data_IF_126108465552
#
_entry.id   IF_126108465552
#
_cell.length_a   1.000
_cell.length_b   1.000
_cell.length_c   1.000
_cell.angle_alpha   90.00
_cell.angle_beta   90.00
_cell.angle_gamma   90.00
#
_symmetry.space_group_name_H-M   'P 1'
#
loop_
_entity.id
_entity.type
_entity.pdbx_description
1 polymer ?
#
# COMPACT_ATOMS: atom_id res chain seq x y z
N UNK A 1 -16.27 -5.32 2.54
CA UNK A 1 -14.75 -4.89 1.95
C UNK A 1 -13.90 -6.16 1.45
N UNK A 2 -13.66 -4.78 0.23
CA UNK A 2 -12.50 -5.95 -0.66
C UNK A 2 -11.17 -5.65 -0.37
N UNK A 3 -10.86 -6.92 -0.77
CA UNK A 3 -9.27 -7.03 0.07
C UNK A 3 -8.44 -7.36 -1.29
N UNK A 4 -7.62 -6.34 -1.38
CA UNK A 4 -6.37 -5.86 -2.26
C UNK A 4 -5.16 -5.91 -1.85
N UNK A 5 -4.40 -7.04 -2.58
CA UNK A 5 -3.16 -7.20 -2.04
C UNK A 5 -2.17 -7.07 -2.72
N UNK A 6 -1.37 -6.37 -2.39
CA UNK A 6 -0.02 -5.65 -3.33
C UNK A 6 1.50 -5.56 -2.79
N UNK A 7 2.31 -5.17 -3.45
CA UNK A 7 3.65 -5.44 -3.21
C UNK A 7 3.95 -3.60 -3.13
N UNK A 8 4.87 -3.25 -2.45
CA UNK A 8 5.15 -1.90 -2.25
C UNK A 8 6.00 -1.50 -3.15
N UNK A 9 7.27 -2.34 -3.76
CA UNK A 9 7.39 -2.00 -4.94
C UNK A 9 7.51 -3.61 -6.03
N UNK A 10 7.51 -2.95 -7.31
CA UNK A 10 7.81 -4.19 -8.22
C UNK A 10 9.07 -4.82 -8.20
N UNK A 11 8.55 -5.94 -7.83
CA UNK A 11 9.63 -6.92 -8.24
C UNK A 11 11.02 -6.90 -7.41
N UNK A 12 10.71 -6.37 -6.39
CA UNK A 12 11.71 -6.79 -5.22
C UNK A 12 12.16 -8.01 -4.61
N UNK A 13 10.95 -8.81 -4.77
CA UNK A 13 10.35 -10.55 -3.97
C UNK A 13 9.54 -11.04 -4.66
N UNK A 14 9.59 -12.16 -4.95
CA UNK A 14 8.99 -13.07 -6.02
C UNK A 14 7.64 -13.55 -4.79
N UNK A 15 6.44 -13.12 -5.42
CA UNK A 15 5.26 -13.27 -4.70
C UNK A 15 4.30 -14.11 -5.70
N UNK A 16 3.36 -14.80 -5.01
CA UNK A 16 2.36 -15.83 -5.99
C UNK A 16 0.96 -14.90 -6.33
N UNK A 17 0.10 -14.76 -4.88
CA UNK A 17 -0.71 -14.06 -4.78
C UNK A 17 -1.11 -12.47 -4.58
N UNK A 18 0.00 -11.91 -5.32
CA UNK A 18 -0.14 -10.02 -5.07
C UNK A 18 -1.07 -9.58 -7.20
N UNK A 19 -1.89 -9.03 -6.68
CA UNK A 19 -2.71 -8.38 -7.62
C UNK A 19 -1.57 -7.29 -8.23
N UNK A 20 -1.09 -6.65 -8.06
CA UNK A 20 -0.43 -5.04 -8.66
C UNK A 20 1.09 -4.62 -7.31
N UNK A 21 1.02 -3.38 -7.85
CA UNK A 21 2.26 -2.86 -6.95
C UNK A 21 2.15 -1.47 -6.55
N UNK A 22 2.50 -0.86 -5.59
CA UNK A 22 2.08 0.65 -5.90
C UNK A 22 3.44 1.52 -6.13
N UNK A 23 4.38 1.05 -6.12
CA UNK A 23 5.41 1.50 -7.00
C UNK A 23 6.15 0.61 -8.18
N UNK A 24 5.72 1.32 -9.01
CA UNK A 24 5.85 -0.25 -10.34
C UNK A 24 7.33 0.77 -11.27
N UNK A 25 8.19 1.18 -10.49
CA UNK A 25 9.21 1.96 -11.08
C UNK A 25 10.36 2.13 -10.00
N UNK A 26 11.60 2.28 -9.83
CA UNK A 26 12.23 2.75 -9.01
C UNK A 26 12.18 4.57 -8.89
N UNK A 27 12.04 4.49 -7.39
CA UNK A 27 11.63 5.90 -6.72
C UNK A 27 13.24 6.31 -6.84
N UNK A 28 13.50 7.80 -7.84
CA UNK A 28 14.92 8.24 -8.00
C UNK A 28 14.81 9.12 -7.37
N UNK A 29 13.79 9.98 -6.68
CA UNK A 29 14.20 10.78 -5.63
C UNK A 29 12.82 10.87 -4.44
N UNK A 30 13.46 10.12 -3.35
CA UNK A 30 12.99 9.81 -2.14
C UNK A 30 12.44 11.13 -1.54
N UNK A 31 12.70 11.93 -1.60
CA UNK A 31 11.93 13.47 -1.06
C UNK A 31 11.07 13.95 -1.88
N UNK A 32 10.31 13.59 -3.11
CA UNK A 32 9.62 13.86 -3.91
C UNK A 32 8.29 13.27 -3.30
N UNK A 33 7.59 13.91 -2.60
CA UNK A 33 5.96 13.25 -1.69
C UNK A 33 4.97 13.34 -2.48
N UNK A 34 4.95 14.50 -3.44
CA UNK A 34 3.54 14.86 -4.41
C UNK A 34 3.80 13.60 -5.39
N UNK A 35 5.17 13.37 -5.85
CA UNK A 35 5.38 12.31 -6.96
C UNK A 35 4.57 10.56 -6.39
N UNK A 36 4.85 10.83 -4.72
CA UNK A 36 4.39 9.69 -4.02
C UNK A 36 3.14 9.16 -4.34
N UNK A 37 2.92 10.50 -3.25
CA UNK A 37 1.11 10.73 -3.33
C UNK A 37 0.28 10.41 -4.59
N UNK A 38 1.04 11.01 -5.70
CA UNK A 38 0.29 10.60 -7.39
C UNK A 38 0.37 8.99 -7.48
N UNK A 39 2.15 8.13 -6.87
CA UNK A 39 1.70 7.21 -8.07
C UNK A 39 0.92 5.73 -6.72
N UNK A 40 0.53 6.39 -5.88
CA UNK A 40 -0.55 5.48 -4.93
C UNK A 40 -1.84 5.84 -5.36
N UNK A 41 -1.97 7.20 -5.19
CA UNK A 41 -3.04 7.29 -5.92
C UNK A 41 -4.09 6.59 -6.89
N UNK A 42 -2.72 6.53 -7.99
CA UNK A 42 -2.71 6.15 -9.66
C UNK A 42 -2.68 4.66 -9.63
N UNK A 43 -1.95 3.64 -8.49
CA UNK A 43 -2.04 2.24 -8.06
C UNK A 43 -3.30 1.76 -7.79
N UNK A 44 -3.93 2.90 -6.59
CA UNK A 44 -5.26 2.13 -5.59
C UNK A 44 -6.23 2.71 -6.42
N UNK A 45 -6.05 3.55 -7.61
CA UNK A 45 -7.81 3.83 -8.28
C UNK A 45 -7.85 2.53 -8.89
N UNK A 46 -6.26 2.55 -9.58
CA UNK A 46 -6.33 1.28 -10.46
C UNK A 46 -6.98 -0.16 -10.30
N UNK A 47 -6.20 -0.49 -9.09
CA UNK A 47 -7.21 -1.70 -8.47
C UNK A 47 -8.72 -1.69 -8.05
N UNK A 48 -8.70 -0.70 -7.62
CA UNK A 48 -10.08 -0.61 -7.12
C UNK A 48 -11.21 -0.63 -8.25
N UNK A 49 -10.33 0.03 -9.27
CA UNK A 49 -11.43 0.27 -10.95
C UNK A 49 -11.68 -1.22 -11.39
N UNK A 50 -10.65 -2.26 -10.75
CA UNK A 50 -10.70 -3.89 -11.49
C UNK A 50 -11.41 -4.86 -11.03
N UNK A 51 -11.84 -4.44 -9.84
CA UNK A 51 -12.76 -4.81 -8.32
C UNK A 51 -14.23 -4.52 -9.00
N UNK A 52 -14.01 -2.86 -9.27
CA UNK A 52 -15.71 -2.48 -9.48
C UNK A 52 -16.10 -1.73 -7.96
N UNK A 53 -15.07 -1.71 -7.53
CA UNK A 53 -15.14 -1.03 -5.92
C UNK A 53 -15.21 0.55 -6.56
N UNK A 54 -16.31 1.33 -5.61
CA UNK A 54 -16.70 3.27 -5.93
C UNK A 54 -15.66 4.04 -4.60
N UNK A 55 -15.77 3.14 -3.60
CA UNK A 55 -15.26 4.28 -2.12
C UNK A 55 -14.42 3.43 -1.86
N UNK A 56 -13.19 4.46 -1.23
CA UNK A 56 -11.97 3.84 -0.92
C UNK A 56 -12.56 2.80 0.88
N UNK A 57 -13.23 3.50 1.28
CA UNK A 57 -13.42 3.11 2.83
C UNK A 57 -13.36 1.30 2.70
N UNK A 58 -14.66 0.77 1.50
CA UNK A 58 -14.66 -0.57 1.07
C UNK A 58 -13.72 -1.01 1.03
N UNK A 59 -12.54 -0.73 0.75
CA UNK A 59 -11.54 -1.63 0.54
C UNK A 59 -10.44 -1.84 1.86
N UNK A 60 -9.98 -3.26 2.07
CA UNK A 60 -8.84 -3.34 2.88
C UNK A 60 -7.43 -3.66 1.91
N UNK A 61 -6.30 -2.85 2.26
CA UNK A 61 -4.87 -3.09 1.43
C UNK A 61 -4.31 -3.65 2.43
N UNK A 62 -3.65 -4.49 1.78
CA UNK A 62 -2.36 -5.52 2.14
C UNK A 62 -1.17 -5.58 1.53
N UNK A 63 -0.34 -5.00 2.08
CA UNK A 63 0.71 -4.15 1.26
C UNK A 63 2.49 -5.26 2.06
N UNK A 64 2.97 -5.98 1.09
CA UNK A 64 4.22 -6.44 1.32
C UNK A 64 5.22 -5.30 1.41
N UNK A 65 5.87 -4.88 2.26
CA UNK A 65 6.59 -4.51 2.53
C UNK A 65 7.84 -4.46 2.27
N UNK A 66 8.97 -4.17 0.76
CA UNK A 66 9.65 -4.16 0.30
C UNK A 66 10.49 -3.21 0.85
N UNK A 67 10.87 -2.43 1.78
CA UNK A 67 11.55 -1.00 1.52
C UNK A 67 11.17 -0.15 1.94
N UNK A 68 11.67 1.05 1.83
CA UNK A 68 12.16 2.47 2.43
C UNK A 68 10.66 2.99 2.82
N UNK A 69 11.55 3.28 4.10
CA UNK A 69 10.44 3.90 5.43
C UNK A 69 9.53 5.11 4.82
N UNK A 70 9.94 5.88 3.63
CA UNK A 70 9.54 7.10 3.62
C UNK A 70 8.31 6.84 2.45
N UNK A 71 8.23 5.83 1.57
CA UNK A 71 7.14 5.43 0.69
C UNK A 71 6.14 4.68 1.42
N UNK A 72 6.92 3.92 2.42
CA UNK A 72 5.32 3.23 3.45
C UNK A 72 4.71 4.26 3.76
N UNK A 73 5.39 5.39 4.50
CA UNK A 73 4.84 6.44 5.37
C UNK A 73 3.44 7.34 4.57
N UNK A 74 4.14 7.41 3.35
CA UNK A 74 3.21 7.91 2.40
C UNK A 74 1.73 7.05 2.34
N UNK A 75 2.22 5.52 1.65
CA UNK A 75 0.79 4.55 1.88
C UNK A 75 0.28 4.97 3.36
N UNK A 76 0.36 4.70 4.17
CA UNK A 76 0.04 5.06 5.53
C UNK A 76 -0.92 6.26 5.46
N UNK A 77 -0.51 7.05 5.28
CA UNK A 77 -0.96 8.34 5.10
C UNK A 77 -2.35 8.43 4.26
N UNK A 78 -2.31 8.03 2.96
CA UNK A 78 -3.03 7.59 2.27
C UNK A 78 -4.30 7.14 2.72
N UNK A 79 -3.95 6.43 3.04
CA UNK A 79 -5.05 4.68 3.55
C UNK A 79 -5.81 5.92 4.99
N UNK A 80 -4.94 6.37 5.90
CA UNK A 80 -5.26 7.25 7.04
C UNK A 80 -6.31 8.49 6.71
N UNK A 81 -5.88 9.00 5.36
CA UNK A 81 -6.74 9.98 4.80
C UNK A 81 -8.18 9.54 3.73
N UNK A 82 -7.89 8.79 3.63
CA UNK A 82 -9.61 7.71 2.74
C UNK A 82 -10.01 6.91 3.46
N UNK A 83 -9.89 6.67 5.08
CA UNK A 83 -10.39 5.84 5.59
C UNK A 83 -10.28 4.28 5.25
N UNK A 84 -9.00 3.93 4.44
CA UNK A 84 -8.85 2.62 3.96
C UNK A 84 -8.14 1.69 4.90
N UNK A 85 -8.57 0.67 5.69
CA UNK A 85 -8.14 -0.44 6.13
C UNK A 85 -6.41 -0.97 5.66
N UNK A 86 -5.95 -1.01 6.70
CA UNK A 86 -4.35 -1.17 6.36
C UNK A 86 -3.58 -2.33 7.17
N UNK A 87 -3.19 -3.54 6.38
CA UNK A 87 -2.46 -4.69 6.76
C UNK A 87 -0.80 -4.48 6.59
N UNK A 88 -0.05 -4.63 7.25
CA UNK A 88 1.30 -4.63 6.84
C UNK A 88 1.98 -6.35 6.54
N UNK A 89 2.15 -6.47 5.15
CA UNK A 89 3.35 -7.84 5.32
C UNK A 89 4.41 -7.68 5.63
N UNK A 90 5.40 -8.15 6.64
CA UNK A 90 7.01 -7.84 6.86
C UNK A 90 7.37 -9.16 6.73
N UNK A 91 8.28 -9.24 6.11
CA UNK A 91 9.78 -10.34 6.18
C UNK A 91 10.16 -10.71 7.35
N UNK A 92 10.04 -12.12 7.56
CA UNK A 92 10.80 -12.50 8.49
C UNK A 92 12.20 -13.48 7.71
N UNK A 93 13.40 -12.82 7.76
CA UNK A 93 14.21 -13.38 7.29
C UNK A 93 15.29 -14.64 7.95
N UNK A 94 14.62 -15.11 9.26
CA UNK A 94 14.86 -16.08 9.80
C UNK A 94 13.57 -17.64 9.42
N UNK A 95 12.80 -17.02 9.70
CA UNK A 95 11.60 -18.16 9.14
C UNK A 95 10.90 -18.00 7.99
N UNK A 96 11.93 -17.14 6.89
CA UNK A 96 11.81 -17.39 5.59
C UNK A 96 9.93 -16.83 4.99
N UNK A 97 9.16 -16.59 5.88
CA UNK A 97 7.87 -16.16 5.76
C UNK A 97 7.58 -14.82 6.25
N UNK A 98 6.41 -14.25 6.14
CA UNK A 98 5.77 -13.19 6.28
C UNK A 98 4.79 -13.14 7.62
N UNK A 99 4.82 -12.44 8.03
CA UNK A 99 3.95 -11.73 9.06
C UNK A 99 3.20 -10.46 9.31
N UNK A 100 1.84 -10.78 9.69
CA UNK A 100 1.38 -9.44 9.27
C UNK A 100 1.36 -8.09 10.49
N UNK A 101 0.66 -6.88 10.35
CA UNK A 101 0.77 -5.74 11.47
C UNK A 101 -0.41 -5.00 11.12
N UNK A 102 -1.65 -5.17 11.88
CA UNK A 102 -2.34 -4.51 11.63
C UNK A 102 -2.47 -2.98 11.90
N UNK A 103 -2.42 -2.22 11.14
CA UNK A 103 -2.27 -0.37 11.16
C UNK A 103 -3.75 0.36 11.71
N UNK A 104 -3.59 0.35 12.80
CA UNK A 104 -4.92 1.11 13.04
C UNK A 104 -4.58 2.58 13.46
N UNK A 105 -5.63 3.03 11.78
CA UNK A 105 -5.95 4.51 11.77
C UNK A 105 -6.78 5.12 12.09
N UNK A 106 -6.45 6.85 12.01
CA UNK A 106 -7.96 7.89 12.89
C UNK A 106 -8.12 8.42 11.49
N UNK A 107 -9.19 8.58 10.70
CA UNK A 107 -9.85 9.82 10.17
C UNK A 107 -9.03 10.84 10.52
N UNK A 108 -8.52 11.91 9.49
CA UNK A 108 -8.03 13.11 9.89
C UNK A 108 -9.58 13.59 9.62
N UNK A 109 -10.29 14.57 10.38
CA UNK A 109 -11.31 15.32 10.28
C UNK A 109 -10.96 16.85 9.98
N UNK A 110 -10.40 17.33 8.91
CA UNK A 110 -10.65 18.51 8.77
C UNK A 110 -11.45 19.17 9.26
N UNK A 111 -10.54 20.63 10.21
CA UNK A 111 -11.33 21.54 11.29
C UNK A 111 -11.31 22.46 10.34
#
# INVERSE_FOLDING_TARGET
>A
MERIVVELFKGRHKFEDIEGCIFNRELRDVKNMYYMQMSIKKAVDALMKRHGVREYRDIELDVYVTGLTVALVEVINFCSLYDIKLVLYHYDKYTKNYYTQDVYLKRQQYV
#
